data_IF_623237097827
#
_entry.id   IF_623237097827
#
_cell.length_a   1.000
_cell.length_b   1.000
_cell.length_c   1.000
_cell.angle_alpha   90.00
_cell.angle_beta   90.00
_cell.angle_gamma   90.00
#
_symmetry.space_group_name_H-M   'P 1'
#
loop_
_entity.id
_entity.type
_entity.pdbx_description
1 polymer ?
#
# COMPACT_ATOMS: atom_id res chain seq x y z
N UNK A 1 -26.54 16.93 2.32
CA UNK A 1 -25.41 16.32 3.09
C UNK A 1 -25.22 14.89 2.76
N UNK A 2 -25.89 14.40 2.28
CA UNK A 2 -25.71 12.86 2.08
C UNK A 2 -24.72 12.27 1.32
N UNK A 3 -24.64 13.14 0.36
CA UNK A 3 -23.12 12.81 -0.55
C UNK A 3 -21.72 12.96 0.22
N UNK A 4 -21.32 13.71 1.39
CA UNK A 4 -20.58 13.95 2.03
C UNK A 4 -19.90 12.29 2.68
N UNK A 5 -20.84 11.44 3.13
CA UNK A 5 -20.48 10.44 3.86
C UNK A 5 -19.70 9.64 2.76
N UNK A 6 -20.24 8.86 1.23
CA UNK A 6 -19.43 8.23 0.86
C UNK A 6 -17.58 8.96 0.73
N UNK A 7 -17.72 10.18 0.32
CA UNK A 7 -16.48 10.87 -0.09
C UNK A 7 -15.24 10.45 1.48
N UNK A 8 -16.37 10.65 2.76
CA UNK A 8 -15.47 10.60 3.61
C UNK A 8 -14.89 9.33 3.83
N UNK A 9 -15.71 8.13 3.71
CA UNK A 9 -15.47 6.43 3.75
C UNK A 9 -14.15 6.22 2.79
N UNK A 10 -14.50 7.12 1.47
CA UNK A 10 -13.06 6.63 0.43
C UNK A 10 -11.93 7.50 1.00
N UNK A 11 -11.77 8.37 1.66
CA UNK A 11 -10.53 9.01 2.19
C UNK A 11 -10.27 8.60 3.57
N UNK A 12 -10.95 7.78 4.26
CA UNK A 12 -10.46 7.46 5.47
C UNK A 12 -9.84 5.79 4.98
N UNK A 13 -10.49 5.58 3.88
CA UNK A 13 -9.57 4.08 3.22
C UNK A 13 -8.61 4.09 2.48
N UNK A 14 -8.22 5.18 1.85
CA UNK A 14 -7.47 5.40 1.37
C UNK A 14 -5.71 5.89 2.52
N UNK A 15 -6.36 6.99 3.19
CA UNK A 15 -5.78 7.19 4.15
C UNK A 15 -5.39 5.93 5.20
N UNK A 16 -6.22 5.03 5.54
CA UNK A 16 -5.25 3.69 6.37
C UNK A 16 -4.56 2.93 5.36
N UNK A 17 -4.55 2.91 3.84
CA UNK A 17 -4.03 1.75 3.00
C UNK A 17 -3.20 2.63 2.69
N UNK A 18 -2.41 3.99 3.11
CA UNK A 18 -1.54 4.47 3.03
C UNK A 18 -0.63 4.45 4.22
N UNK A 19 -1.17 4.44 5.27
CA UNK A 19 -0.91 4.22 6.60
C UNK A 19 -0.34 2.99 6.71
N UNK A 20 -0.75 1.71 6.42
CA UNK A 20 -0.32 0.35 6.14
C UNK A 20 1.12 0.60 5.36
N UNK A 21 1.39 1.26 4.85
CA UNK A 21 2.86 1.35 4.57
C UNK A 21 3.68 1.05 5.95
N UNK A 22 3.55 1.56 6.60
CA UNK A 22 4.50 1.05 8.10
C UNK A 22 4.03 -0.19 8.74
N UNK A 23 3.67 -1.20 7.80
CA UNK A 23 3.23 -2.69 7.65
C UNK A 23 5.11 -3.04 7.33
N UNK A 24 5.97 -3.56 7.89
CA UNK A 24 6.70 -4.41 6.64
C UNK A 24 6.73 -5.54 6.48
N UNK A 25 7.63 -5.79 5.23
CA UNK A 25 7.18 -7.56 4.36
C UNK A 25 8.21 -6.88 3.78
N UNK A 26 8.34 -8.52 3.51
CA UNK A 26 9.43 -8.79 2.02
C UNK A 26 7.94 -9.38 1.06
N UNK A 27 8.94 -8.83 -0.20
CA UNK A 27 8.45 -9.81 -1.55
C UNK A 27 9.67 -10.13 -2.59
N UNK A 28 9.50 -11.16 -3.38
CA UNK A 28 10.26 -11.41 -4.69
C UNK A 28 9.99 -10.81 -5.14
N UNK A 29 11.40 -9.97 -5.84
CA UNK A 29 11.89 -9.40 -7.15
C UNK A 29 12.53 -9.93 -7.85
N UNK A 30 12.24 -10.05 -8.94
CA UNK A 30 13.36 -10.03 -10.10
C UNK A 30 14.13 -9.06 -10.32
N UNK A 31 15.46 -8.95 -10.46
CA UNK A 31 16.13 -7.77 -11.39
C UNK A 31 17.03 -8.01 -12.18
N UNK A 32 16.31 -7.81 -13.10
CA UNK A 32 17.57 -8.79 -14.97
C UNK A 32 18.79 -7.63 -14.66
N UNK A 33 19.94 -8.32 -14.59
CA UNK A 33 21.46 -7.92 -15.11
C UNK A 33 22.19 -7.84 -13.48
N UNK A 34 21.62 -8.30 -12.74
CA UNK A 34 22.35 -8.50 -11.33
C UNK A 34 22.31 -10.07 -11.27
N UNK A 35 23.82 -11.20 -11.25
CA UNK A 35 24.17 -12.08 -11.61
C UNK A 35 23.21 -13.11 -10.32
N UNK A 36 23.08 -12.49 -9.22
CA UNK A 36 22.60 -13.31 -8.17
C UNK A 36 20.93 -13.06 -8.35
N UNK A 37 20.01 -11.66 -8.68
CA UNK A 37 18.36 -12.03 -8.59
C UNK A 37 17.66 -12.21 -10.03
N UNK A 38 18.34 -13.28 -11.04
CA UNK A 38 17.36 -13.26 -12.55
C UNK A 38 16.30 -14.35 -11.92
N UNK A 39 16.38 -15.19 -10.63
CA UNK A 39 15.46 -15.97 -10.28
C UNK A 39 14.28 -15.66 -9.09
N UNK A 40 14.51 -14.20 -8.80
CA UNK A 40 14.24 -13.46 -7.40
C UNK A 40 15.10 -13.51 -6.50
N UNK A 41 15.00 -12.00 -5.75
CA UNK A 41 15.65 -11.91 -4.72
C UNK A 41 14.50 -11.43 -3.61
N UNK A 42 14.68 -11.88 -2.15
CA UNK A 42 13.88 -11.46 -1.16
C UNK A 42 14.21 -9.39 -1.15
N UNK A 43 13.40 -9.00 -1.26
CA UNK A 43 13.53 -7.42 -1.22
C UNK A 43 12.74 -6.88 -0.25
N UNK A 44 12.98 -5.68 0.26
CA UNK A 44 12.16 -4.98 1.62
C UNK A 44 10.85 -4.55 0.85
N UNK A 45 10.31 -4.60 1.19
CA UNK A 45 8.42 -4.33 1.03
C UNK A 45 7.54 -3.61 2.04
N UNK A 46 6.81 -2.74 1.68
CA UNK A 46 5.89 -2.35 2.58
C UNK A 46 4.31 -2.32 1.93
N UNK A 47 3.19 -2.49 3.51
CA UNK A 47 2.09 -2.38 2.90
C UNK A 47 1.12 -3.68 3.46
N UNK A 48 0.08 -3.34 3.52
CA UNK A 48 -0.88 -4.31 4.15
C UNK A 48 -2.36 -4.34 3.53
N UNK A 49 -3.17 -5.19 3.27
CA UNK A 49 -2.83 -6.78 3.22
C UNK A 49 -2.06 -7.04 2.04
N UNK A 50 -1.61 -6.79 1.07
CA UNK A 50 -0.89 -6.90 -0.01
C UNK A 50 0.56 -5.52 0.04
N UNK A 51 1.44 -6.15 0.06
CA UNK A 51 2.51 -4.99 0.05
C UNK A 51 2.67 -4.31 -1.48
N UNK A 52 3.04 -3.09 -1.32
CA UNK A 52 2.46 -1.98 -2.55
C UNK A 52 3.15 -1.76 -2.89
N UNK A 53 4.21 -1.17 -2.38
CA UNK A 53 6.16 -0.48 -2.51
C UNK A 53 6.91 -1.48 -1.83
N UNK A 54 7.60 -1.39 -3.03
CA UNK A 54 8.96 -2.22 -2.66
C UNK A 54 10.58 -1.64 -2.65
N UNK A 55 11.61 -1.97 -2.73
CA UNK A 55 12.60 -1.55 -2.67
C UNK A 55 12.84 -2.07 -4.40
N UNK A 56 13.66 -0.54 -5.08
CA UNK A 56 13.30 -0.58 -6.01
C UNK A 56 14.97 -0.62 -6.59
N UNK A 57 15.35 -1.03 -7.92
CA UNK A 57 16.52 -1.21 -8.30
C UNK A 57 17.61 0.05 -8.22
N UNK A 58 17.14 1.58 -8.43
CA UNK A 58 17.60 2.47 -7.70
C UNK A 58 17.74 2.92 -6.47
N UNK A 59 17.17 2.07 -5.78
CA UNK A 59 17.12 2.76 -4.35
C UNK A 59 18.40 2.11 -3.26
N UNK A 60 18.98 3.10 -2.53
CA UNK A 60 19.79 2.25 -1.54
C UNK A 60 19.34 1.03 -1.19
N UNK A 61 20.07 -0.07 -1.13
CA UNK A 61 19.53 -1.21 -1.02
C UNK A 61 18.73 -1.82 0.71
N UNK A 62 17.73 -2.42 0.36
CA UNK A 62 16.77 -2.45 1.80
C UNK A 62 16.63 -1.17 2.41
N UNK A 63 16.62 -0.03 1.75
CA UNK A 63 15.16 1.20 2.05
C UNK A 63 14.01 1.34 1.59
N UNK A 64 13.13 2.18 2.27
CA UNK A 64 11.55 2.20 1.51
C UNK A 64 11.31 3.71 1.90
N UNK A 65 11.02 4.69 1.00
CA UNK A 65 10.85 5.84 1.42
C UNK A 65 9.49 5.98 1.16
N UNK A 66 8.94 6.76 2.46
CA UNK A 66 7.52 6.64 2.54
C UNK A 66 6.61 7.86 2.30
N UNK A 67 7.92 8.27 1.77
CA UNK A 67 7.23 9.90 1.84
C UNK A 67 6.59 10.02 0.45
N UNK A 68 5.47 10.42 0.46
CA UNK A 68 4.42 10.35 -0.84
C UNK A 68 5.03 10.97 -1.97
N UNK A 69 5.62 12.36 -1.83
CA UNK A 69 6.56 12.92 -2.81
C UNK A 69 7.81 11.98 -3.67
N UNK A 70 8.08 11.22 -2.88
CA UNK A 70 9.48 10.28 -3.58
C UNK A 70 8.59 8.98 -4.04
N UNK A 71 7.74 8.39 -3.86
CA UNK A 71 6.79 7.47 -3.71
C UNK A 71 6.14 7.76 -5.33
N UNK A 72 5.62 9.31 -5.46
CA UNK A 72 5.10 9.96 -6.89
C UNK A 72 5.25 10.48 -7.92
N UNK A 73 6.79 10.92 -7.66
CA UNK A 73 7.87 11.68 -8.29
C UNK A 73 8.90 11.13 -8.87
N UNK A 74 9.69 10.48 -7.95
CA UNK A 74 10.78 10.28 -7.55
C UNK A 74 11.35 8.84 -8.21
N UNK A 75 10.11 8.33 -8.09
CA UNK A 75 10.05 6.64 -8.39
C UNK A 75 11.49 5.64 -7.52
N UNK A 76 11.76 6.12 -6.55
CA UNK A 76 13.03 5.73 -6.37
C UNK A 76 12.89 4.05 -5.66
N UNK A 77 11.61 3.62 -5.30
CA UNK A 77 10.82 2.28 -5.00
C UNK A 77 9.91 2.27 -6.13
N UNK A 78 10.02 0.90 -6.40
CA UNK A 78 8.59 0.36 -7.50
C UNK A 78 6.99 0.59 -6.49
N UNK A 79 6.08 0.82 -7.13
CA UNK A 79 4.85 1.06 -6.46
C UNK A 79 3.94 -0.35 -7.51
N UNK A 80 3.40 -1.25 -6.32
CA UNK A 80 2.77 -2.13 -7.34
C UNK A 80 1.33 -1.81 -7.24
N UNK A 81 0.99 -1.02 -8.27
CA UNK A 81 -0.33 -0.96 -8.59
C UNK A 81 -1.41 -1.74 -8.09
N UNK A 82 -1.65 -2.75 -8.70
CA UNK A 82 -2.40 -3.92 -8.57
C UNK A 82 -2.67 -4.27 -7.01
N UNK A 83 -1.24 -4.83 -6.22
CA UNK A 83 -1.62 -4.58 -4.99
C UNK A 83 -1.90 -3.58 -3.65
N UNK A 84 -1.70 -2.39 -4.51
CA UNK A 84 -2.54 -1.28 -3.63
C UNK A 84 -4.12 -1.09 -3.71
N UNK A 85 -4.53 -1.41 -5.09
CA UNK A 85 -6.03 -1.42 -5.24
C UNK A 85 -6.76 -2.88 -4.69
N UNK A 86 -5.96 -3.83 -4.44
CA UNK A 86 -6.30 -4.49 -3.81
C UNK A 86 -6.23 -4.48 -2.35
N UNK A 87 -5.52 -3.92 -1.98
CA UNK A 87 -5.17 -3.55 -0.36
C UNK A 87 -6.45 -1.99 0.06
N UNK A 88 -6.71 -1.17 -1.22
CA UNK A 88 -7.79 0.08 -0.79
C UNK A 88 -9.14 -1.01 -0.75
N UNK A 89 -9.35 -2.04 -1.71
CA UNK A 89 -10.56 -2.55 -1.62
C UNK A 89 -10.84 -2.92 -0.39
N UNK A 90 -9.94 -3.61 0.85
CA UNK A 90 -9.67 -3.89 1.54
C UNK A 90 -10.03 -3.82 2.85
N UNK A 91 -9.26 -2.69 2.70
CA UNK A 91 -9.15 -0.84 4.30
C UNK A 91 -10.68 -0.40 3.40
N UNK A 92 -11.53 -0.34 2.23
CA UNK A 92 -12.86 0.49 2.15
C UNK A 92 -13.63 -0.25 2.47
N UNK A 93 -13.53 -1.82 2.56
CA UNK A 93 -14.81 -2.75 2.89
C UNK A 93 -14.47 -2.95 4.24
N UNK A 94 -13.75 -2.66 5.05
CA UNK A 94 -13.22 -2.65 6.65
C UNK A 94 -14.24 -1.64 6.91
N UNK A 95 -13.78 -0.32 6.70
CA UNK A 95 -14.44 0.75 6.72
C UNK A 95 -16.17 0.75 6.69
N UNK A 96 -16.42 0.24 5.53
CA UNK A 96 -17.82 0.41 5.35
C UNK A 96 -18.49 -0.97 6.37
N UNK A 97 -17.90 -1.82 6.75
CA UNK A 97 -18.24 -2.75 7.72
C UNK A 97 -18.47 -2.08 9.02
N UNK A 98 -17.21 -1.20 9.41
CA UNK A 98 -17.09 -0.91 10.37
C UNK A 98 -18.56 0.37 10.83
N UNK A 99 -18.56 1.31 9.88
CA UNK A 99 -19.92 2.48 9.92
C UNK A 99 -21.34 1.65 10.02
N UNK A 100 -21.54 0.73 9.15
CA UNK A 100 -22.15 -0.12 9.31
C UNK A 100 -22.89 -0.71 10.93
N UNK A 101 -22.27 -1.14 11.23
CA UNK A 101 -22.14 -2.10 12.64
C UNK A 101 -22.17 -0.80 13.63
N UNK A 102 -21.48 0.38 13.55
CA UNK A 102 -21.92 1.54 14.32
C UNK A 102 -22.79 2.34 14.43
N UNK A 103 -23.40 2.08 13.48
CA UNK A 103 -25.27 2.68 13.21
C UNK A 103 -25.90 1.64 13.27
N UNK A 104 -25.93 0.07 13.64
CA UNK A 104 -26.51 -0.88 14.09
C UNK A 104 -27.19 -0.03 15.67
N UNK A 105 -25.78 -0.32 16.04
CA UNK A 105 -25.60 -0.09 17.75
C UNK A 105 -26.07 1.20 18.13
N UNK A 106 -26.30 2.45 17.16
CA UNK A 106 -26.99 3.68 17.45
C UNK A 106 -27.73 3.78 16.57
N UNK A 107 -29.11 3.50 16.63
CA UNK A 107 -30.00 3.78 15.73
C UNK A 107 -30.32 5.09 15.25
#
# INVERSE_FOLDING_TARGET
MKKFKPLLQTLIALLLTYLSLLVPAQTQAVRPGSMDCDQGCPVLAAGFPMPFLQDGVISPVGTLSINPFDILFIHLDEFLWMNFFISYVFWLALVLIAFKLYRIQHP
#
